data_IF_777971209119
#
_entry.id   IF_777971209119
#
_cell.length_a   1.000
_cell.length_b   1.000
_cell.length_c   1.000
_cell.angle_alpha   90.00
_cell.angle_beta   90.00
_cell.angle_gamma   90.00
#
_symmetry.space_group_name_H-M   'P 1'
#
loop_
_entity.id
_entity.type
_entity.pdbx_description
1 polymer ?
#
# COMPACT_ATOMS: atom_id res chain seq x y z
N UNK A 1 29.89 -13.23 -9.05
CA UNK A 1 28.54 -12.73 -8.74
C UNK A 1 28.35 -11.46 -9.03
N UNK A 2 27.45 -10.93 -9.81
CA UNK A 2 26.80 -9.29 -10.16
C UNK A 2 26.55 -8.85 -9.12
N UNK A 3 26.45 -7.53 -8.54
CA UNK A 3 24.89 -7.40 -7.33
C UNK A 3 23.86 -7.18 -7.58
N UNK A 4 23.14 -7.91 -7.20
CA UNK A 4 21.56 -7.10 -7.38
C UNK A 4 21.30 -5.77 -6.79
N UNK A 5 21.37 -4.86 -7.60
CA UNK A 5 20.90 -3.64 -7.29
C UNK A 5 19.38 -3.46 -7.55
N UNK A 6 19.06 -2.65 -6.38
CA UNK A 6 17.52 -2.49 -6.73
C UNK A 6 17.58 -0.44 -7.45
N UNK A 7 16.67 -1.09 -8.59
CA UNK A 7 16.29 0.47 -9.08
C UNK A 7 15.08 1.31 -8.71
N UNK A 8 15.36 2.03 -7.82
CA UNK A 8 14.00 2.71 -6.88
C UNK A 8 13.37 3.87 -7.83
N UNK A 9 13.90 4.36 -8.98
CA UNK A 9 13.59 5.41 -9.76
C UNK A 9 12.00 5.61 -9.78
N UNK A 10 11.17 6.44 -10.39
CA UNK A 10 9.75 6.51 -10.71
C UNK A 10 9.33 6.29 -11.92
N UNK A 11 8.81 4.75 -12.03
CA UNK A 11 8.22 4.31 -13.15
C UNK A 11 7.06 5.56 -13.73
N UNK A 12 7.07 5.36 -15.01
CA UNK A 12 5.11 5.56 -15.53
C UNK A 12 4.29 5.16 -14.66
N UNK A 13 2.86 5.94 -14.64
CA UNK A 13 1.78 6.00 -13.88
C UNK A 13 0.73 5.77 -14.96
N UNK A 14 -0.20 5.16 -14.61
CA UNK A 14 -1.36 4.80 -15.52
C UNK A 14 -2.51 4.98 -14.57
N UNK A 15 -3.65 5.91 -14.80
CA UNK A 15 -4.94 6.16 -13.87
C UNK A 15 -5.21 4.63 -14.70
N UNK A 16 -6.52 4.05 -13.83
CA UNK A 16 -6.90 3.09 -13.78
C UNK A 16 -8.64 3.25 -13.30
N UNK A 17 -8.65 4.45 -12.75
CA UNK A 17 -9.89 4.88 -12.62
C UNK A 17 -10.71 3.85 -11.41
N UNK A 18 -9.97 3.33 -10.77
CA UNK A 18 -10.36 2.79 -9.44
C UNK A 18 -10.35 3.68 -8.58
N UNK A 19 -11.31 3.77 -7.40
CA UNK A 19 -10.71 4.88 -6.25
C UNK A 19 -10.07 4.61 -5.23
N UNK A 20 -9.69 3.13 -5.42
CA UNK A 20 -8.70 2.77 -4.27
C UNK A 20 -7.29 2.40 -4.75
N UNK A 21 -7.38 2.68 -6.25
CA UNK A 21 -5.94 2.69 -6.63
C UNK A 21 -4.85 4.18 -6.75
N UNK A 22 -3.79 3.68 -5.64
CA UNK A 22 -3.34 5.39 -5.58
C UNK A 22 -1.96 4.55 -5.85
N UNK A 23 -1.27 5.93 -6.38
CA UNK A 23 0.46 5.83 -6.73
C UNK A 23 1.03 7.02 -5.89
N UNK A 24 2.07 6.51 -5.21
CA UNK A 24 3.05 8.22 -4.72
C UNK A 24 3.42 8.38 -5.85
N UNK A 25 3.61 9.40 -5.61
CA UNK A 25 4.23 10.19 -6.62
C UNK A 25 5.91 10.46 -6.25
N UNK A 26 7.28 10.14 -6.56
CA UNK A 26 8.54 10.61 -5.96
C UNK A 26 8.93 9.60 -4.45
N UNK A 27 10.29 9.80 -3.40
CA UNK A 27 9.89 9.11 -3.32
C UNK A 27 9.10 8.62 -1.70
N UNK A 28 9.32 7.12 -1.35
CA UNK A 28 8.03 6.54 -0.09
C UNK A 28 7.56 4.96 -0.51
N UNK A 29 6.80 4.65 0.49
CA UNK A 29 6.35 3.87 0.40
C UNK A 29 4.87 3.51 1.10
N UNK A 30 4.08 2.74 1.10
CA UNK A 30 2.97 2.74 2.15
C UNK A 30 3.29 1.64 3.01
N UNK A 31 2.57 1.41 4.55
CA UNK A 31 3.30 0.69 5.46
C UNK A 31 2.24 -0.38 5.78
N UNK A 32 2.50 -1.18 5.56
CA UNK A 32 1.11 -2.18 5.94
C UNK A 32 1.45 -3.27 6.99
N UNK A 33 0.47 -3.65 7.80
CA UNK A 33 0.36 -4.92 8.82
C UNK A 33 0.42 -6.32 8.12
N UNK A 34 1.61 -7.33 8.34
CA UNK A 34 1.45 -8.68 7.90
C UNK A 34 0.36 -9.46 9.06
N UNK A 35 -0.07 -10.29 8.36
CA UNK A 35 -0.95 -11.18 9.52
C UNK A 35 -0.46 -11.70 10.59
N UNK A 36 1.43 -11.78 10.43
CA UNK A 36 1.96 -12.10 11.80
C UNK A 36 2.32 -11.06 12.74
N UNK A 37 1.88 -9.88 12.05
CA UNK A 37 1.49 -8.33 13.12
C UNK A 37 2.92 -7.83 12.29
N UNK A 38 3.73 -8.48 11.90
CA UNK A 38 4.96 -7.51 11.62
C UNK A 38 4.57 -6.32 10.72
N UNK A 39 5.23 -5.70 10.58
CA UNK A 39 5.46 -4.02 9.65
C UNK A 39 5.84 -4.50 8.05
N UNK A 40 5.08 -4.39 7.29
CA UNK A 40 6.07 -4.05 5.84
C UNK A 40 5.83 -3.30 4.78
N UNK A 41 6.92 -2.56 3.97
CA UNK A 41 6.73 -1.31 2.92
C UNK A 41 6.35 -1.75 1.56
N UNK A 42 5.34 -1.14 0.89
CA UNK A 42 5.00 -1.37 -0.30
C UNK A 42 4.90 -0.52 -1.32
N UNK A 43 4.96 -0.62 -2.21
CA UNK A 43 4.92 0.37 -3.67
C UNK A 43 3.80 0.01 -4.27
N UNK A 44 3.29 -1.33 -4.33
CA UNK A 44 1.96 -1.41 -5.03
C UNK A 44 0.65 -0.69 -4.33
N UNK A 45 -0.39 -0.04 -4.79
CA UNK A 45 -1.27 0.79 -4.24
C UNK A 45 -2.58 0.58 -4.69
N UNK A 46 -2.38 -0.77 -5.62
CA UNK A 46 -4.20 -1.24 -5.42
C UNK A 46 -4.72 -2.06 -4.28
N UNK A 47 -5.57 -1.27 -3.65
CA UNK A 47 -5.93 -1.74 -2.26
C UNK A 47 -7.62 -2.07 -2.48
N UNK A 48 -8.27 -2.41 -1.43
CA UNK A 48 -9.47 -2.95 -1.14
C UNK A 48 -9.72 -3.16 0.38
N UNK A 49 -11.46 -3.00 0.33
CA UNK A 49 -11.88 -3.04 1.86
C UNK A 49 -12.32 -4.47 2.19
N UNK A 50 -11.66 -4.79 3.21
CA UNK A 50 -12.33 -6.14 3.65
C UNK A 50 -13.55 -6.30 4.34
N UNK A 51 -13.85 -7.43 4.56
CA UNK A 51 -15.15 -7.30 5.63
C UNK A 51 -15.10 -6.81 6.97
N UNK A 52 -13.87 -6.64 7.32
CA UNK A 52 -13.99 -5.63 8.82
C UNK A 52 -14.07 -4.00 8.21
N UNK A 53 -14.31 -4.03 7.39
CA UNK A 53 -14.16 -2.34 6.82
C UNK A 53 -12.50 -1.91 7.09
N UNK A 54 -11.88 -2.50 6.37
CA UNK A 54 -10.19 -1.94 6.88
C UNK A 54 -9.62 -2.16 5.37
N UNK A 55 -8.66 -1.10 4.90
CA UNK A 55 -8.42 -0.82 3.99
C UNK A 55 -6.86 -1.85 4.11
N UNK A 56 -6.94 -3.08 3.12
CA UNK A 56 -5.86 -3.75 2.90
C UNK A 56 -5.18 -3.72 1.28
N UNK A 57 -4.23 -4.12 1.72
CA UNK A 57 -3.71 -4.49 0.00
C UNK A 57 -4.00 -5.99 -0.47
N UNK A 58 -3.71 -6.24 -1.66
CA UNK A 58 -4.51 -7.60 -2.64
C UNK A 58 -4.34 -8.75 -1.87
N UNK A 59 -3.02 -9.26 -0.85
CA UNK A 59 -2.47 -10.13 0.14
C UNK A 59 -3.57 -9.57 0.99
N UNK A 60 -4.10 -8.97 1.73
CA UNK A 60 -5.26 -9.08 2.70
C UNK A 60 -4.35 -8.38 3.93
N UNK A 61 -3.13 -8.02 3.41
CA UNK A 61 -2.39 -7.03 4.45
C UNK A 61 -3.08 -5.82 5.25
N UNK A 62 -3.22 -5.44 5.99
CA UNK A 62 -3.82 -3.78 6.57
C UNK A 62 -3.17 -2.55 6.28
N UNK A 63 -3.62 -2.03 5.49
CA UNK A 63 -2.68 -0.65 4.89
C UNK A 63 -2.78 0.25 6.60
N UNK A 64 -1.81 1.00 6.87
CA UNK A 64 -1.94 1.84 7.61
C UNK A 64 -1.69 3.30 7.55
N UNK A 65 -2.30 4.44 8.32
CA UNK A 65 -2.20 5.41 8.42
C UNK A 65 -1.09 5.88 8.94
N UNK A 66 -1.12 7.85 9.09
CA UNK A 66 -0.40 8.43 9.66
C UNK A 66 -0.58 8.21 11.64
N UNK A 67 -0.24 7.39 12.30
CA UNK A 67 0.21 7.11 13.28
C UNK A 67 -0.17 5.93 13.48
N UNK A 68 -0.09 4.89 13.12
CA UNK A 68 -0.49 3.93 13.26
C UNK A 68 -1.79 2.93 13.69
N UNK A 69 -2.71 3.86 13.51
CA UNK A 69 -4.25 3.36 13.72
C UNK A 69 -4.41 3.10 12.14
N UNK A 70 -4.95 2.47 11.74
CA UNK A 70 -5.49 1.86 10.39
C UNK A 70 -6.55 2.95 9.86
N UNK A 71 -6.17 3.67 8.93
CA UNK A 71 -6.83 4.25 8.49
C UNK A 71 -8.53 4.01 8.04
N UNK A 72 -9.52 4.17 8.84
CA UNK A 72 -10.99 3.38 8.79
C UNK A 72 -11.56 4.25 7.43
N UNK A 73 -11.46 3.09 6.75
CA UNK A 73 -12.25 3.85 4.96
C UNK A 73 -13.15 4.92 5.45
N UNK A 74 -13.15 5.83 4.28
CA UNK A 74 -14.55 6.40 3.88
C UNK A 74 -16.16 6.05 4.82
N UNK A 75 -16.57 6.75 5.91
CA UNK A 75 -17.98 6.99 6.31
C UNK A 75 -18.58 7.77 5.33
N UNK A 76 -19.58 7.15 4.11
CA UNK A 76 -20.50 7.38 3.38
C UNK A 76 -21.34 7.12 3.56
#
# INVERSE_FOLDING_TARGET
MLPLTLDLTQGQLRGTNRTLDVAIIGPGFFTVRTGDGSLAYVRNGSFQINAQRELTDVPGNQVLGVGGAADHAPRG
#
